data_IF_019282656596
#
_entry.id   IF_019282656596
#
_cell.length_a   1.000
_cell.length_b   1.000
_cell.length_c   1.000
_cell.angle_alpha   90.00
_cell.angle_beta   90.00
_cell.angle_gamma   90.00
#
_symmetry.space_group_name_H-M   'P 1'
#
loop_
_entity.id
_entity.type
_entity.pdbx_description
1 polymer ?
#
# COMPACT_ATOMS: atom_id res chain seq x y z
N UNK A 1 1.70 7.16 -10.01
CA UNK A 1 1.08 5.60 -9.91
C UNK A 1 -0.50 6.09 -9.08
N UNK A 2 -1.55 6.10 -9.44
CA UNK A 2 -3.05 5.86 -8.70
C UNK A 2 -2.86 4.90 -7.85
N UNK A 3 -4.22 5.37 -6.76
CA UNK A 3 -4.81 3.81 -6.28
C UNK A 3 -4.69 2.47 -7.02
N UNK A 4 -5.99 3.09 -7.90
CA UNK A 4 -6.47 2.37 -8.71
C UNK A 4 -5.49 1.37 -9.50
N UNK A 5 -4.55 1.79 -9.86
CA UNK A 5 -3.02 1.22 -10.75
C UNK A 5 -3.31 0.34 -9.62
N UNK A 6 -2.33 0.96 -8.62
CA UNK A 6 -1.46 -0.30 -8.07
C UNK A 6 -2.19 -1.07 -7.01
N UNK A 7 -3.18 -0.77 -6.73
CA UNK A 7 -4.33 -1.67 -5.96
C UNK A 7 -4.47 -3.19 -7.05
N UNK A 8 -4.98 -2.74 -8.26
CA UNK A 8 -5.13 -3.30 -9.31
C UNK A 8 -3.59 -4.30 -9.92
N UNK A 9 -2.85 -3.79 -9.63
CA UNK A 9 -1.63 -4.55 -9.26
C UNK A 9 -1.04 -5.59 -8.54
N UNK A 10 -1.22 -5.09 -7.53
CA UNK A 10 -1.30 -5.83 -6.45
C UNK A 10 -2.30 -7.10 -6.19
N UNK A 11 -3.65 -6.90 -6.40
CA UNK A 11 -4.03 -7.94 -6.31
C UNK A 11 -3.94 -8.65 -7.46
N UNK A 12 -3.94 -8.48 -8.51
CA UNK A 12 -3.59 -9.79 -9.36
C UNK A 12 -1.94 -10.45 -9.45
N UNK A 13 -1.17 -9.49 -8.70
CA UNK A 13 -0.07 -10.42 -8.19
C UNK A 13 0.06 -11.73 -7.06
N UNK A 14 -0.90 -11.19 -6.22
CA UNK A 14 -1.14 -11.84 -4.97
C UNK A 14 -2.34 -12.68 -5.12
N UNK A 15 -2.95 -12.62 -6.54
CA UNK A 15 -3.68 -14.28 -7.07
C UNK A 15 -5.02 -13.71 -5.77
N UNK A 16 -5.23 -12.83 -5.52
CA UNK A 16 -6.45 -12.86 -4.57
C UNK A 16 -7.73 -13.18 -4.89
N UNK A 17 -8.71 -13.58 -3.90
CA UNK A 17 -9.72 -14.34 -4.18
C UNK A 17 -10.95 -13.33 -5.20
N UNK A 18 -11.66 -13.88 -5.72
CA UNK A 18 -12.38 -13.10 -6.31
C UNK A 18 -13.43 -12.33 -5.11
N UNK A 19 -14.03 -11.36 -4.99
CA UNK A 19 -15.21 -10.63 -4.47
C UNK A 19 -15.72 -10.70 -5.20
N UNK A 20 -17.15 -10.65 -5.34
CA UNK A 20 -18.49 -10.13 -5.92
C UNK A 20 -18.93 -8.81 -4.79
N UNK A 21 -18.44 -8.41 -3.67
CA UNK A 21 -19.21 -7.35 -3.18
C UNK A 21 -18.14 -5.85 -3.49
N UNK A 22 -18.50 -5.23 -4.17
CA UNK A 22 -17.85 -3.87 -4.90
C UNK A 22 -17.74 -3.12 -3.67
N UNK A 23 -18.44 -2.96 -2.14
CA UNK A 23 -18.23 -2.23 -1.10
C UNK A 23 -19.13 -1.00 -1.97
N UNK A 24 -19.47 -0.04 -1.03
CA UNK A 24 -20.50 0.92 -0.84
C UNK A 24 -19.19 2.21 -0.71
N UNK A 25 -19.04 2.16 -2.27
CA UNK A 25 -18.22 3.46 -1.85
C UNK A 25 -18.54 4.50 -2.68
N UNK A 26 -18.92 5.94 -2.25
CA UNK A 26 -19.63 7.14 -2.77
C UNK A 26 -19.34 7.45 -4.05
N UNK A 27 -17.79 7.16 -4.48
CA UNK A 27 -17.49 7.43 -5.94
C UNK A 27 -17.15 6.27 -6.04
N UNK A 28 -18.15 5.06 -6.52
CA UNK A 28 -17.37 3.91 -7.16
C UNK A 28 -17.92 4.28 -8.44
N UNK A 29 -18.46 5.02 -8.98
CA UNK A 29 -18.53 5.85 -10.63
C UNK A 29 -17.25 6.00 -10.83
N UNK A 30 -16.59 6.78 -10.26
CA UNK A 30 -14.89 6.71 -10.45
C UNK A 30 -14.08 5.71 -10.72
N UNK A 31 -14.35 4.95 -10.09
CA UNK A 31 -13.34 3.55 -9.70
C UNK A 31 -13.54 3.33 -11.54
N UNK A 32 -12.29 3.27 -12.22
CA UNK A 32 -12.60 2.47 -13.65
C UNK A 32 -13.09 1.20 -13.52
N UNK A 33 -13.64 0.42 -14.60
CA UNK A 33 -14.49 -0.87 -14.59
C UNK A 33 -13.56 -1.84 -14.69
N UNK A 34 -12.38 -1.45 -15.44
CA UNK A 34 -10.90 -2.46 -15.07
C UNK A 34 -10.53 -2.85 -13.62
N UNK A 35 -10.85 -1.48 -13.04
CA UNK A 35 -10.26 -2.00 -11.23
C UNK A 35 -11.18 -2.39 -10.47
N UNK A 36 -12.60 -2.16 -10.48
CA UNK A 36 -13.36 -2.17 -9.74
C UNK A 36 -13.35 -4.02 -9.16
N UNK A 37 -13.22 -4.72 -9.79
CA UNK A 37 -12.93 -6.32 -9.08
C UNK A 37 -11.94 -6.22 -8.26
N UNK A 38 -10.58 -5.54 -8.89
CA UNK A 38 -9.95 -5.96 -7.86
C UNK A 38 -9.43 -5.03 -6.55
N UNK A 39 -10.21 -3.74 -6.58
CA UNK A 39 -10.46 -2.69 -5.19
C UNK A 39 -11.60 -3.89 -4.37
N UNK A 40 -12.66 -4.32 -5.23
CA UNK A 40 -12.91 -5.46 -3.81
C UNK A 40 -12.72 -6.13 -3.24
N UNK A 41 -11.73 -6.73 -3.97
CA UNK A 41 -10.77 -7.96 -3.02
C UNK A 41 -9.72 -7.40 -2.21
N UNK A 42 -9.44 -5.96 -2.50
CA UNK A 42 -8.55 -5.68 -1.75
C UNK A 42 -8.97 -4.98 -0.78
N UNK A 43 -10.45 -4.65 -0.42
CA UNK A 43 -11.06 -4.28 0.39
C UNK A 43 -11.58 -5.72 1.11
N UNK A 44 -11.75 -6.71 0.48
CA UNK A 44 -12.18 -7.83 1.16
C UNK A 44 -10.74 -8.41 1.78
N UNK A 45 -9.72 -8.14 1.60
CA UNK A 45 -8.59 -8.64 2.39
C UNK A 45 -7.81 -7.99 2.77
N UNK A 46 -8.68 -6.97 3.65
CA UNK A 46 -8.23 -6.17 4.72
C UNK A 46 -7.13 -5.00 4.16
N UNK A 47 -6.72 -4.88 2.63
CA UNK A 47 -5.62 -4.34 2.43
C UNK A 47 -5.86 -2.24 2.29
N UNK A 48 -7.23 -2.08 2.16
CA UNK A 48 -7.29 -1.03 1.97
C UNK A 48 -9.08 -1.12 2.64
N UNK A 49 -9.15 0.10 2.91
CA UNK A 49 -10.55 0.67 3.51
C UNK A 49 -11.42 1.71 3.36
N UNK A 50 -10.57 2.36 2.32
CA UNK A 50 -11.41 3.94 1.92
C UNK A 50 -11.01 4.83 2.85
N UNK A 51 -11.66 5.58 2.67
CA UNK A 51 -11.79 7.32 3.94
C UNK A 51 -12.97 7.08 4.83
N UNK A 52 -12.50 8.40 5.50
CA UNK A 52 -13.25 8.33 6.56
C UNK A 52 -14.72 9.10 5.64
N UNK A 53 -14.53 9.47 4.76
CA UNK A 53 -16.01 9.78 3.88
C UNK A 53 -16.45 9.57 3.31
N UNK A 54 -16.15 7.80 3.09
CA UNK A 54 -17.28 6.74 2.29
C UNK A 54 -16.61 6.41 0.89
N UNK A 55 -15.79 7.86 0.82
CA UNK A 55 -14.73 7.84 -0.78
C UNK A 55 -13.54 6.60 -1.01
N UNK A 56 -13.24 6.11 -2.10
CA UNK A 56 -11.86 5.41 -2.33
C UNK A 56 -11.25 6.01 -2.88
N UNK A 57 -11.28 7.16 -3.78
CA UNK A 57 -10.65 8.00 -4.38
C UNK A 57 -9.01 7.05 -5.42
N UNK A 58 -10.06 6.77 -6.63
CA UNK A 58 -9.32 5.70 -7.25
C UNK A 58 -8.16 6.49 -8.33
N UNK A 59 -8.43 8.00 -8.28
CA UNK A 59 -7.05 8.99 -9.42
C UNK A 59 -6.04 9.41 -8.17
N UNK A 60 -6.82 9.28 -7.05
CA UNK A 60 -5.42 9.41 -6.07
C UNK A 60 -4.27 9.01 -5.91
N UNK A 61 -3.07 10.26 -6.31
CA UNK A 61 -1.65 9.60 -5.77
C UNK A 61 -1.08 8.99 -4.91
N UNK A 62 -0.65 7.62 -5.07
CA UNK A 62 0.29 7.26 -3.40
C UNK A 62 0.95 7.93 -3.28
N UNK A 63 1.39 7.99 -1.88
CA UNK A 63 2.91 8.69 -1.20
C UNK A 63 3.43 7.04 -1.05
N UNK A 64 4.60 6.97 -0.81
CA UNK A 64 5.65 6.19 -0.78
C UNK A 64 4.75 5.59 0.89
N UNK A 65 4.47 5.99 1.97
CA UNK A 65 3.92 5.81 3.31
C UNK A 65 2.88 5.22 2.93
N UNK A 66 2.08 5.56 2.37
CA UNK A 66 0.59 4.74 1.68
C UNK A 66 1.16 3.28 1.26
N UNK A 67 1.78 3.33 0.11
CA UNK A 67 2.16 2.45 -0.48
C UNK A 67 2.92 1.21 0.26
N UNK A 68 3.54 1.23 1.41
CA UNK A 68 4.79 0.58 2.23
C UNK A 68 3.17 0.14 3.27
N UNK A 69 2.73 0.78 3.39
CA UNK A 69 1.38 0.30 4.82
C UNK A 69 0.38 -0.59 3.92
N UNK A 70 0.37 -0.42 2.62
CA UNK A 70 -0.69 -1.44 1.57
C UNK A 70 -0.16 -2.62 1.70
N UNK A 71 1.30 -2.40 1.02
CA UNK A 71 2.10 -3.88 0.83
C UNK A 71 2.27 -4.62 2.05
N UNK A 72 2.33 -4.20 3.47
CA UNK A 72 2.65 -4.66 4.87
C UNK A 72 1.45 -5.44 5.02
N UNK A 73 0.18 -4.69 4.93
CA UNK A 73 -1.44 -5.52 5.14
C UNK A 73 -1.68 -6.38 4.64
N UNK A 74 -0.62 -6.60 3.12
CA UNK A 74 -1.44 -7.82 1.99
C UNK A 74 -0.45 -8.70 2.18
N UNK A 75 0.39 -8.58 3.27
CA UNK A 75 1.47 -9.61 3.42
C UNK A 75 1.17 -10.22 4.68
N UNK A 76 0.51 -9.36 5.46
CA UNK A 76 -0.12 -10.35 6.72
C UNK A 76 1.08 -9.96 8.05
N UNK A 77 1.88 -8.80 7.48
CA UNK A 77 2.98 -8.72 8.60
C UNK A 77 3.12 -8.36 9.77
N UNK A 78 3.23 -9.47 10.95
CA UNK A 78 2.81 -8.99 12.28
C UNK A 78 3.27 -7.17 12.34
N UNK A 79 2.90 -6.04 12.78
CA UNK A 79 3.58 -4.96 13.33
C UNK A 79 3.51 -4.38 14.45
N UNK A 80 4.64 -4.02 14.79
CA UNK A 80 4.84 -3.65 16.24
C UNK A 80 4.67 -2.00 16.70
N UNK A 81 3.58 -1.80 17.10
CA UNK A 81 2.96 -0.53 17.37
C UNK A 81 4.23 0.32 17.74
N UNK A 82 5.00 -0.13 18.74
CA UNK A 82 6.20 0.98 19.22
C UNK A 82 7.60 0.69 18.46
N UNK A 83 7.92 0.04 17.54
CA UNK A 83 8.58 0.55 16.64
C UNK A 83 9.05 1.51 16.56
N UNK A 84 10.77 2.04 16.16
CA UNK A 84 10.59 3.54 15.60
C UNK A 84 11.69 3.20 14.38
N UNK A 85 11.32 4.60 14.19
CA UNK A 85 12.53 4.77 12.64
C UNK A 85 13.43 5.43 13.15
N UNK A 86 14.84 5.38 11.86
CA UNK A 86 15.71 5.70 12.50
C UNK A 86 16.15 6.69 11.28
N UNK A 87 15.16 6.87 9.84
CA UNK A 87 15.28 7.54 9.38
C UNK A 87 15.49 9.35 9.71
N UNK A 88 16.64 10.10 8.81
CA UNK A 88 16.67 11.31 9.39
C UNK A 88 15.29 12.23 9.74
N UNK A 89 14.58 11.74 8.37
CA UNK A 89 12.92 12.45 8.26
C UNK A 89 11.65 11.71 9.05
N UNK A 90 12.12 10.73 9.72
CA UNK A 90 10.70 9.92 11.02
C UNK A 90 10.15 11.22 11.55
N UNK A 91 10.30 12.26 11.63
CA UNK A 91 9.55 13.24 12.25
C UNK A 91 8.66 13.87 11.31
N UNK A 92 8.52 13.45 10.12
CA UNK A 92 7.91 13.76 8.63
C UNK A 92 6.90 12.44 8.66
N UNK A 93 6.98 11.34 9.07
CA UNK A 93 6.53 10.08 8.71
C UNK A 93 4.87 10.20 9.63
N UNK A 94 3.94 10.02 9.06
CA UNK A 94 2.65 10.05 9.45
C UNK A 94 2.61 9.00 11.08
N UNK A 95 2.36 9.07 11.97
CA UNK A 95 2.01 8.30 13.37
C UNK A 95 1.29 6.73 12.83
N UNK A 96 0.42 6.59 11.81
CA UNK A 96 0.01 5.99 11.55
C UNK A 96 0.50 5.10 10.67
N UNK A 97 1.38 5.31 9.92
CA UNK A 97 2.30 4.59 9.26
C UNK A 97 3.78 4.51 9.53
N UNK A 98 4.39 4.48 10.77
CA UNK A 98 5.56 4.15 11.04
C UNK A 98 5.95 2.83 11.43
N UNK A 99 4.61 2.42 11.92
CA UNK A 99 5.08 1.37 12.51
C UNK A 99 4.93 0.04 11.29
N UNK A 100 4.28 0.42 10.37
CA UNK A 100 4.17 -0.34 9.28
C UNK A 100 5.25 -0.59 8.10
N UNK A 101 5.89 1.36 8.11
CA UNK A 101 7.43 1.60 7.46
C UNK A 101 8.02 0.39 8.12
N UNK A 102 8.68 0.46 9.60
CA UNK A 102 9.39 -0.09 10.55
C UNK A 102 9.54 -1.42 10.22
N UNK A 103 8.33 -2.01 9.67
CA UNK A 103 8.07 -3.69 9.56
C UNK A 103 8.49 -4.05 8.30
N UNK A 104 8.15 -2.94 7.20
CA UNK A 104 9.02 -3.23 6.00
C UNK A 104 10.18 -3.28 5.53
N UNK A 105 10.90 -2.19 6.36
CA UNK A 105 12.26 -1.90 6.41
C UNK A 105 13.12 -3.23 7.04
N UNK A 106 12.41 -3.78 7.86
CA UNK A 106 12.84 -4.86 9.33
C UNK A 106 13.23 -6.07 8.28
N UNK A 107 11.86 -6.42 7.30
CA UNK A 107 11.52 -7.54 6.38
C UNK A 107 12.22 -7.32 4.75
N UNK A 108 13.21 -5.57 4.64
CA UNK A 108 14.05 -5.54 3.70
C UNK A 108 13.00 -5.13 2.37
N UNK A 109 11.88 -4.99 2.41
CA UNK A 109 10.77 -4.42 1.79
C UNK A 109 10.98 -3.37 0.91
N UNK A 110 11.56 -2.22 1.81
CA UNK A 110 11.57 -0.90 1.36
C UNK A 110 12.67 -0.06 1.81
N UNK A 111 13.11 0.78 0.88
CA UNK A 111 14.66 1.48 1.14
C UNK A 111 14.37 2.66 1.08
N UNK A 112 15.53 3.07 1.98
CA UNK A 112 15.46 4.55 1.66
C UNK A 112 15.50 5.32 0.90
N UNK A 113 15.71 6.55 0.28
CA UNK A 113 15.62 7.34 -1.10
C UNK A 113 17.07 7.85 -0.92
N UNK A 114 18.11 7.63 0.34
CA UNK A 114 19.21 8.22 0.02
C UNK A 114 19.32 9.22 1.42
N UNK A 115 20.73 9.44 1.62
CA UNK A 115 20.87 10.61 2.91
C UNK A 115 20.15 9.62 4.26
N UNK A 116 19.68 8.67 4.83
CA UNK A 116 19.23 8.47 5.41
C UNK A 116 17.59 8.30 5.49
N UNK A 117 16.92 9.27 4.39
CA UNK A 117 15.56 9.70 4.49
C UNK A 117 14.95 8.43 3.69
N UNK A 118 13.38 8.76 3.86
CA UNK A 118 12.75 7.48 3.80
C UNK A 118 11.85 8.27 2.38
N UNK A 119 11.63 9.72 2.84
CA UNK A 119 10.91 10.79 2.07
C UNK A 119 9.21 9.89 1.93
N UNK A 120 8.52 10.12 3.29
CA UNK A 120 6.96 9.43 3.37
C UNK A 120 6.50 10.01 2.19
N UNK A 121 5.92 11.28 1.67
CA UNK A 121 5.35 12.42 1.44
C UNK A 121 5.33 11.95 0.05
N UNK A 122 6.59 12.07 -0.52
CA UNK A 122 6.71 12.20 -2.10
C UNK A 122 6.06 10.84 -2.69
N UNK A 123 5.70 11.33 -3.90
CA UNK A 123 4.46 10.00 -4.93
C UNK A 123 5.57 8.80 -4.93
N UNK A 124 4.99 8.05 -4.98
CA UNK A 124 5.48 6.70 -5.43
C UNK A 124 5.65 6.81 -6.91
N UNK A 125 6.75 6.16 -7.64
CA UNK A 125 6.80 5.78 -9.14
C UNK A 125 6.17 4.58 -8.95
N UNK A 126 5.99 4.45 -10.51
CA UNK A 126 5.05 2.97 -10.97
C UNK A 126 6.88 2.19 -10.80
N UNK A 127 7.94 2.49 -10.87
CA UNK A 127 8.89 1.67 -11.48
C UNK A 127 9.02 1.35 -9.51
N UNK A 128 9.16 2.14 -9.02
CA UNK A 128 9.47 1.92 -6.84
C UNK A 128 7.84 0.76 -7.19
N UNK A 129 6.82 0.70 -7.51
CA UNK A 129 6.00 -0.32 -6.89
C UNK A 129 5.86 -1.56 -7.57
N UNK A 130 6.57 -1.46 -8.78
CA UNK A 130 6.91 -2.52 -9.56
C UNK A 130 7.70 -3.69 -8.77
N UNK A 131 8.87 -2.90 -9.19
CA UNK A 131 10.18 -3.47 -7.76
C UNK A 131 9.63 -3.76 -6.34
N UNK A 132 8.96 -3.59 -5.74
CA UNK A 132 8.49 -3.86 -4.65
C UNK A 132 7.80 -5.04 -4.88
N UNK A 133 6.69 -4.73 -5.74
CA UNK A 133 5.75 -5.94 -5.89
C UNK A 133 6.82 -7.84 -6.46
N UNK A 134 7.63 -7.30 -7.17
CA UNK A 134 8.63 -8.68 -7.75
C UNK A 134 9.96 -8.79 -6.84
N UNK A 135 10.17 -7.99 -5.97
CA UNK A 135 10.50 -8.70 -4.58
C UNK A 135 10.17 -9.54 -3.47
N UNK A 136 8.63 -8.99 -3.55
CA UNK A 136 7.57 -9.46 -3.07
C UNK A 136 7.48 -11.13 -3.18
N UNK A 137 7.43 -11.49 -4.47
CA UNK A 137 7.00 -12.71 -5.30
C UNK A 137 8.41 -13.52 -5.13
N UNK A 138 9.45 -13.00 -5.13
CA UNK A 138 10.63 -13.74 -5.67
C UNK A 138 11.45 -13.89 -4.33
N UNK A 139 11.31 -13.02 -3.27
CA UNK A 139 11.24 -13.27 -1.94
C UNK A 139 9.88 -13.62 -0.59
N UNK A 140 9.19 -14.59 -1.03
CA UNK A 140 8.20 -14.63 -0.11
C UNK A 140 8.84 -14.72 1.09
N UNK A 141 7.71 -14.35 2.18
CA UNK A 141 7.79 -14.24 3.55
C UNK A 141 6.57 -15.24 4.06
N UNK A 142 7.45 -16.20 5.26
CA UNK A 142 6.90 -17.09 5.70
C UNK A 142 6.97 -16.49 7.16
#
# INVERSE_FOLDING_TARGET
MNRAEFITMLARALKLPDNSSTGAFKDMDKIPVWARPYAAQAVSAGIVSGYADGTFRPEQKLTRSELTVMIVRALGIKVDTQAKLTFTDAGDVPKWAAPYIAAAVDKSLVNGTGQNKFAPHRVATRAEAVTLIVNLLENPIE
#
